data_IF_705822964941
#
_entry.id   IF_705822964941
#
_cell.length_a   1.000
_cell.length_b   1.000
_cell.length_c   1.000
_cell.angle_alpha   90.00
_cell.angle_beta   90.00
_cell.angle_gamma   90.00
#
_symmetry.space_group_name_H-M   'P 1'
#
loop_
_entity.id
_entity.type
_entity.pdbx_description
1 polymer ?
#
# COMPACT_ATOMS: atom_id res chain seq x y z
N UNK A 1 -40.60 -8.27 34.21
CA UNK A 1 -39.72 -7.52 35.16
C UNK A 1 -38.88 -8.74 35.86
N UNK A 2 -37.88 -8.86 35.70
CA UNK A 2 -36.70 -9.53 35.85
C UNK A 2 -35.36 -9.26 35.98
N UNK A 3 -35.00 -8.38 37.07
CA UNK A 3 -33.84 -7.93 37.25
C UNK A 3 -32.62 -8.76 38.21
N UNK A 4 -31.55 -8.49 38.31
CA UNK A 4 -30.67 -8.90 38.49
C UNK A 4 -29.81 -10.21 38.37
N UNK A 5 -28.50 -10.36 37.96
CA UNK A 5 -26.95 -9.95 38.27
C UNK A 5 -26.35 -9.40 38.00
N UNK A 6 -25.61 -8.59 37.72
CA UNK A 6 -23.77 -8.10 37.30
C UNK A 6 -22.94 -8.67 38.10
N UNK A 7 -22.32 -9.46 37.01
CA UNK A 7 -21.04 -9.85 37.93
C UNK A 7 -19.68 -8.94 37.50
N UNK A 8 -19.29 -8.09 38.30
CA UNK A 8 -18.35 -7.70 38.21
C UNK A 8 -17.40 -8.09 39.39
N UNK A 9 -16.23 -8.81 38.57
CA UNK A 9 -14.93 -9.42 39.37
C UNK A 9 -14.14 -9.85 38.55
N UNK A 10 -13.70 -9.60 37.94
CA UNK A 10 -11.80 -9.75 39.17
C UNK A 10 -10.71 -8.69 37.82
N UNK A 11 -10.72 -7.61 38.17
CA UNK A 11 -9.53 -7.02 38.49
C UNK A 11 -8.22 -7.54 39.00
N UNK A 12 -6.63 -7.43 38.45
CA UNK A 12 -5.82 -7.86 38.59
C UNK A 12 -5.10 -9.21 37.85
N UNK A 13 -4.04 -9.12 37.27
CA UNK A 13 -2.93 -9.86 37.58
C UNK A 13 -1.56 -9.09 36.11
N UNK A 14 -1.42 -7.92 36.17
CA UNK A 14 0.02 -8.30 37.11
C UNK A 14 0.97 -8.30 36.03
N UNK A 15 1.93 -7.24 35.58
CA UNK A 15 3.22 -6.93 34.92
C UNK A 15 3.98 -8.40 35.14
N UNK A 16 4.70 -8.88 34.70
CA UNK A 16 6.03 -9.91 34.76
C UNK A 16 6.27 -9.17 32.92
N UNK A 17 7.32 -8.85 33.30
CA UNK A 17 8.80 -9.16 33.09
C UNK A 17 9.07 -9.81 31.96
N UNK A 18 9.49 -9.11 30.67
CA UNK A 18 10.11 -9.50 29.38
C UNK A 18 11.80 -8.56 30.03
N UNK A 19 12.63 -9.60 30.18
CA UNK A 19 14.12 -9.49 30.67
C UNK A 19 14.80 -9.07 29.48
N UNK A 20 15.28 -7.85 28.90
CA UNK A 20 16.24 -7.02 28.19
C UNK A 20 17.55 -7.81 28.59
N UNK A 21 18.06 -8.97 27.57
CA UNK A 21 18.72 -9.23 27.26
C UNK A 21 20.14 -8.47 27.06
N UNK A 22 20.45 -7.88 27.69
CA UNK A 22 22.34 -7.46 27.30
C UNK A 22 23.74 -7.72 27.84
N UNK A 23 24.17 -8.46 26.78
CA UNK A 23 25.20 -9.23 26.81
C UNK A 23 26.42 -8.40 26.13
N UNK A 24 26.74 -7.73 26.44
CA UNK A 24 28.04 -7.08 26.10
C UNK A 24 29.25 -7.66 26.17
N UNK A 25 29.60 -8.47 24.79
CA UNK A 25 30.63 -9.47 25.06
C UNK A 25 31.55 -8.36 24.28
N UNK A 26 32.63 -7.76 25.40
CA UNK A 26 33.69 -7.30 24.67
C UNK A 26 34.90 -8.19 24.15
N UNK A 27 35.34 -8.34 23.11
CA UNK A 27 36.69 -8.82 22.52
C UNK A 27 37.36 -7.80 22.62
N UNK A 28 38.63 -8.33 22.80
CA UNK A 28 39.62 -7.84 23.09
C UNK A 28 40.23 -6.85 21.74
N UNK A 29 40.17 -5.99 21.16
CA UNK A 29 41.02 -5.77 19.78
C UNK A 29 42.84 -5.97 20.36
N UNK A 30 43.00 -5.96 19.23
CA UNK A 30 44.72 -6.40 19.03
C UNK A 30 45.14 -4.85 18.74
N UNK A 31 45.34 -4.29 19.66
CA UNK A 31 46.08 -2.84 19.03
C UNK A 31 47.54 -2.47 18.76
N UNK A 32 47.82 -3.56 17.82
CA UNK A 32 49.00 -3.19 16.74
C UNK A 32 49.20 -2.78 15.66
N UNK A 33 49.50 -1.50 15.78
CA UNK A 33 49.52 -0.85 14.12
C UNK A 33 50.52 -1.43 13.01
N UNK A 34 49.73 -1.32 11.86
CA UNK A 34 50.75 -2.01 10.71
C UNK A 34 52.10 -1.40 10.37
N UNK A 35 52.90 -2.07 10.50
CA UNK A 35 54.78 -1.78 10.31
C UNK A 35 54.65 -0.96 8.85
N UNK A 36 55.50 -0.26 8.70
CA UNK A 36 55.42 0.77 7.71
C UNK A 36 55.84 -0.13 6.43
N UNK A 37 54.89 -0.42 5.37
CA UNK A 37 55.15 -1.57 4.21
C UNK A 37 55.81 -0.28 3.18
N UNK A 38 56.53 -1.00 2.13
CA UNK A 38 57.45 -0.42 1.45
C UNK A 38 56.58 0.19 0.43
N UNK A 39 56.40 1.22 -0.41
CA UNK A 39 55.33 1.83 -1.44
C UNK A 39 56.33 0.96 -2.43
N UNK A 40 55.55 -0.15 -2.97
CA UNK A 40 55.81 -0.54 -4.54
C UNK A 40 55.42 0.66 -5.38
N UNK A 41 55.84 1.45 -5.93
CA UNK A 41 55.96 2.78 -7.26
C UNK A 41 56.07 2.15 -8.56
N UNK A 42 54.64 1.52 -8.86
CA UNK A 42 54.57 1.02 -10.31
C UNK A 42 54.65 1.98 -11.22
N UNK A 43 55.62 2.39 -11.87
CA UNK A 43 55.45 3.25 -13.08
C UNK A 43 54.69 2.86 -14.04
N UNK A 44 53.52 3.78 -13.75
CA UNK A 44 52.25 3.98 -14.18
C UNK A 44 52.73 5.06 -15.60
N UNK A 45 53.66 4.02 -16.44
CA UNK A 45 53.57 4.37 -18.09
C UNK A 45 51.84 5.38 -18.50
N UNK A 46 52.46 6.62 -18.73
CA UNK A 46 51.25 7.25 -19.13
C UNK A 46 50.50 6.97 -20.17
N UNK A 47 49.29 5.79 -20.20
CA UNK A 47 48.27 5.82 -21.53
C UNK A 47 47.42 6.57 -21.19
N UNK A 48 47.67 7.67 -22.78
CA UNK A 48 46.56 8.52 -23.24
C UNK A 48 45.45 8.08 -23.21
N UNK A 49 44.52 7.72 -22.87
CA UNK A 49 43.46 6.99 -22.97
C UNK A 49 42.25 7.66 -22.49
N UNK A 50 42.34 8.81 -23.85
CA UNK A 50 40.63 9.83 -23.55
C UNK A 50 39.59 8.11 -23.55
N UNK A 51 39.00 8.64 -22.30
CA UNK A 51 37.63 7.41 -22.04
C UNK A 51 36.75 8.25 -23.16
N UNK A 52 36.55 7.42 -24.16
CA UNK A 52 35.54 7.40 -24.77
C UNK A 52 34.29 7.29 -24.29
N UNK A 53 33.29 7.65 -23.36
CA UNK A 53 32.14 7.91 -23.10
C UNK A 53 31.37 7.01 -23.64
N UNK A 54 31.27 5.49 -24.10
CA UNK A 54 30.70 4.60 -25.03
C UNK A 54 29.18 4.78 -24.45
N UNK A 55 28.47 5.25 -25.81
CA UNK A 55 26.77 5.29 -25.35
C UNK A 55 26.60 4.37 -25.04
N UNK A 56 26.17 4.01 -24.03
CA UNK A 56 25.28 2.88 -23.15
C UNK A 56 24.36 2.11 -24.27
N UNK A 57 24.74 1.03 -25.10
CA UNK A 57 23.99 0.52 -25.64
C UNK A 57 22.96 0.27 -25.12
N UNK A 58 21.41 0.94 -25.91
CA UNK A 58 20.05 1.09 -25.42
C UNK A 58 19.44 -0.58 -25.42
N UNK A 59 20.00 -0.98 -26.29
CA UNK A 59 19.75 -2.79 -26.62
C UNK A 59 19.38 -3.38 -25.36
N UNK A 60 20.09 -2.66 -24.14
CA UNK A 60 19.51 -3.83 -22.73
C UNK A 60 18.67 -3.21 -21.61
N UNK A 61 17.67 -1.57 -22.39
CA UNK A 61 16.67 -1.34 -21.84
C UNK A 61 15.18 -2.02 -22.36
N UNK A 62 15.03 -2.88 -20.60
CA UNK A 62 13.93 -3.58 -20.74
C UNK A 62 12.62 -2.77 -21.41
N UNK A 63 11.41 -2.79 -21.96
CA UNK A 63 10.36 -2.03 -22.43
C UNK A 63 9.98 -1.37 -21.07
N UNK A 64 10.04 0.16 -20.47
CA UNK A 64 10.03 0.41 -19.44
C UNK A 64 8.44 -0.14 -18.48
N UNK A 65 7.66 -0.11 -19.22
CA UNK A 65 6.21 -0.77 -18.52
C UNK A 65 5.53 -1.44 -19.93
N UNK A 66 5.28 -2.68 -19.19
CA UNK A 66 4.25 -3.99 -19.89
C UNK A 66 2.92 -2.87 -19.56
N UNK A 67 2.24 -3.11 -20.74
CA UNK A 67 1.01 -2.30 -21.04
C UNK A 67 -0.35 -2.71 -19.90
N UNK A 68 0.13 -3.41 -19.19
CA UNK A 68 -0.78 -3.86 -18.15
C UNK A 68 -0.27 -3.55 -16.61
N UNK A 69 0.74 -2.29 -16.57
CA UNK A 69 1.51 -2.14 -15.28
C UNK A 69 0.54 -1.30 -14.20
N UNK A 70 0.86 -1.75 -13.20
CA UNK A 70 0.10 -1.00 -11.88
C UNK A 70 1.09 0.17 -11.75
N UNK A 71 0.40 1.63 -12.14
CA UNK A 71 0.91 2.99 -12.12
C UNK A 71 1.09 2.86 -10.07
N UNK A 72 0.06 2.45 -9.48
CA UNK A 72 -0.08 2.89 -8.19
C UNK A 72 1.32 3.24 -7.55
N UNK A 73 2.33 2.04 -7.48
CA UNK A 73 3.47 2.33 -6.98
C UNK A 73 4.22 3.51 -7.46
N UNK A 74 4.36 4.11 -8.63
CA UNK A 74 4.92 5.61 -9.07
C UNK A 74 3.67 6.55 -9.14
N UNK A 75 2.61 6.54 -9.20
CA UNK A 75 2.09 8.03 -9.05
C UNK A 75 1.52 8.19 -7.20
N UNK A 76 1.47 7.11 -6.62
CA UNK A 76 0.95 7.24 -5.32
C UNK A 76 1.85 6.27 -4.19
N UNK A 77 1.42 6.86 -2.36
CA UNK A 77 2.53 5.91 -1.78
C UNK A 77 2.25 5.12 -1.15
N UNK A 78 3.12 4.40 -0.79
CA UNK A 78 2.83 2.70 -0.43
C UNK A 78 1.42 2.29 -0.07
N UNK A 79 0.76 1.17 -0.89
CA UNK A 79 -0.66 0.53 0.07
C UNK A 79 -1.97 1.87 -0.74
N UNK A 80 -1.37 2.76 -1.51
CA UNK A 80 -2.42 3.03 -2.36
C UNK A 80 -2.67 2.67 -3.80
N UNK A 81 -3.81 2.90 -4.21
CA UNK A 81 -3.92 2.74 -5.60
C UNK A 81 -4.45 3.73 -6.41
N UNK A 82 -4.00 4.14 -7.72
CA UNK A 82 -4.26 5.70 -8.34
C UNK A 82 -5.49 5.50 -8.99
N UNK A 83 -6.52 6.49 -8.88
CA UNK A 83 -7.83 6.53 -9.62
C UNK A 83 -8.10 7.54 -10.36
N UNK A 84 -8.26 7.48 -11.34
CA UNK A 84 -8.75 8.77 -12.31
C UNK A 84 -9.57 9.41 -12.11
N UNK A 85 -9.39 10.46 -12.05
CA UNK A 85 -10.99 11.80 -11.46
C UNK A 85 -11.57 11.21 -12.36
N UNK A 86 -12.01 11.24 -13.68
CA UNK A 86 -12.18 11.07 -14.78
C UNK A 86 -13.33 9.40 -15.05
N UNK A 87 -14.40 9.49 -15.80
CA UNK A 87 -14.29 8.27 -16.00
C UNK A 87 -13.82 7.41 -16.80
N UNK A 88 -12.80 7.79 -17.55
CA UNK A 88 -11.90 7.06 -18.36
C UNK A 88 -10.58 7.00 -17.75
N UNK A 89 -10.34 5.73 -18.27
CA UNK A 89 -8.71 4.96 -17.40
C UNK A 89 -7.93 5.79 -18.74
N UNK A 90 -7.02 6.61 -18.34
CA UNK A 90 -5.88 7.10 -19.37
C UNK A 90 -4.43 5.97 -19.66
N UNK A 91 -4.44 5.88 -20.48
CA UNK A 91 -3.10 4.89 -21.11
C UNK A 91 -2.02 4.87 -20.80
N UNK A 92 -1.82 6.41 -20.44
CA UNK A 92 -0.37 6.84 -20.97
C UNK A 92 -0.27 7.34 -19.31
N UNK A 93 1.26 7.64 -18.94
CA UNK A 93 1.70 8.13 -18.07
C UNK A 93 1.24 9.49 -17.64
N UNK A 94 1.65 10.45 -19.20
CA UNK A 94 1.69 11.73 -19.21
C UNK A 94 -0.20 12.62 -19.65
N UNK A 95 -1.08 11.41 -19.73
CA UNK A 95 -2.47 11.36 -19.67
C UNK A 95 -2.99 11.70 -18.35
N UNK A 96 -2.47 10.54 -17.46
CA UNK A 96 -2.48 10.78 -15.87
C UNK A 96 -2.24 11.55 -15.66
N UNK A 97 -1.31 12.50 -15.71
CA UNK A 97 -0.72 13.91 -15.28
C UNK A 97 -1.70 14.61 -15.54
N UNK A 98 -2.22 14.63 -16.79
CA UNK A 98 -2.74 16.21 -17.13
C UNK A 98 -4.38 15.70 -17.54
N UNK A 99 -4.46 14.98 -16.86
CA UNK A 99 -5.99 14.43 -16.35
C UNK A 99 -6.15 14.45 -14.89
N UNK A 100 -5.28 14.25 -14.24
CA UNK A 100 -5.34 14.65 -12.72
C UNK A 100 -5.86 12.99 -12.64
N UNK A 101 -5.38 12.84 -11.43
CA UNK A 101 -5.64 11.18 -9.85
C UNK A 101 -5.49 11.15 -8.75
N UNK A 102 -5.74 10.90 -8.26
CA UNK A 102 -6.35 10.77 -6.79
C UNK A 102 -5.83 9.48 -6.29
N UNK A 103 -5.26 9.09 -5.33
CA UNK A 103 -4.62 8.22 -4.38
C UNK A 103 -5.50 7.85 -3.22
N UNK A 104 -6.31 6.82 -3.32
CA UNK A 104 -7.22 6.04 -2.41
C UNK A 104 -6.34 4.63 -2.05
N UNK A 105 -7.26 4.35 -0.62
CA UNK A 105 -6.86 3.18 -0.39
C UNK A 105 -8.40 2.36 -0.51
N UNK A 106 -8.27 1.59 -1.27
CA UNK A 106 -9.47 0.54 -2.13
C UNK A 106 -9.85 -0.56 -1.08
N UNK A 107 -8.93 -0.27 0.00
CA UNK A 107 -9.71 -1.53 1.01
C UNK A 107 -10.77 -0.97 2.08
N UNK A 108 -10.74 0.56 2.15
CA UNK A 108 -11.97 1.16 3.35
C UNK A 108 -12.52 2.51 2.63
N UNK A 109 -12.66 2.67 1.16
CA UNK A 109 -12.80 4.12 0.95
C UNK A 109 -13.91 3.70 -0.09
N UNK A 110 -15.58 4.23 0.40
CA UNK A 110 -16.24 3.77 0.06
C UNK A 110 -16.93 4.22 -1.21
N UNK A 111 -16.45 4.81 -1.46
CA UNK A 111 -16.61 5.77 -3.26
C UNK A 111 -15.19 5.04 -4.08
N UNK A 112 -14.44 4.20 -3.80
CA UNK A 112 -13.27 3.10 -4.47
C UNK A 112 -12.88 1.85 -3.87
N UNK A 113 -13.85 1.31 -3.35
CA UNK A 113 -14.25 -0.07 -2.78
C UNK A 113 -13.74 -1.35 -3.88
N UNK A 114 -12.54 -2.07 -3.75
CA UNK A 114 -12.10 -3.17 -4.43
C UNK A 114 -11.62 -2.03 -6.15
N UNK A 115 -11.83 -0.81 -6.62
CA UNK A 115 -11.16 -0.37 -7.38
C UNK A 115 -11.56 1.28 -7.45
N UNK A 116 -11.45 1.49 -8.73
CA UNK A 116 -12.05 3.31 -8.60
C UNK A 116 -13.03 3.71 -9.05
N UNK A 117 -14.41 3.95 -8.12
CA UNK A 117 -15.85 4.07 -8.29
C UNK A 117 -15.90 5.11 -9.22
N UNK A 118 -15.11 6.24 -9.76
CA UNK A 118 -15.06 7.37 -10.97
C UNK A 118 -15.07 6.13 -12.01
N UNK A 119 -14.37 4.98 -12.31
CA UNK A 119 -14.77 4.42 -13.73
C UNK A 119 -15.13 3.57 -13.58
N UNK A 120 -15.85 2.76 -12.67
CA UNK A 120 -16.93 1.92 -12.67
C UNK A 120 -17.29 2.16 -11.01
N UNK A 121 -19.12 2.10 -11.12
CA UNK A 121 -19.91 2.27 -10.46
C UNK A 121 -20.13 0.62 -9.41
N UNK A 122 -19.79 -0.15 -9.80
CA UNK A 122 -20.06 -1.01 -8.84
C UNK A 122 -18.86 -1.33 -7.84
N UNK A 123 -17.59 -0.23 -7.54
CA UNK A 123 -16.44 0.09 -6.61
C UNK A 123 -17.33 1.25 -5.87
N UNK A 124 -18.21 1.92 -6.30
CA UNK A 124 -18.99 2.62 -5.13
C UNK A 124 -19.82 2.34 -4.15
N UNK A 125 -19.56 1.86 -3.25
CA UNK A 125 -20.71 1.25 -2.08
C UNK A 125 -21.77 2.54 -1.80
N UNK A 126 -21.91 3.58 -2.48
CA UNK A 126 -22.85 4.90 -2.18
C UNK A 126 -23.72 4.69 -2.78
N UNK A 127 -23.34 4.19 -3.90
CA UNK A 127 -24.33 4.12 -4.90
C UNK A 127 -25.45 3.06 -5.10
N UNK A 128 -25.19 2.25 -3.62
CA UNK A 128 -26.20 1.47 -3.68
C UNK A 128 -27.54 1.61 -3.45
N UNK A 129 -28.44 0.67 -4.02
CA UNK A 129 -29.94 1.67 -3.66
C UNK A 129 -30.61 1.10 -2.48
N UNK A 130 -30.93 1.94 -1.99
CA UNK A 130 -31.69 1.79 -1.09
C UNK A 130 -30.90 1.58 0.16
N UNK A 131 -29.72 1.24 0.56
CA UNK A 131 -28.88 1.08 1.65
C UNK A 131 -29.04 2.41 2.34
N UNK A 132 -28.86 2.25 3.48
CA UNK A 132 -29.22 3.28 4.69
C UNK A 132 -27.41 3.22 5.30
N UNK A 133 -27.22 2.17 5.48
CA UNK A 133 -25.77 1.99 6.47
C UNK A 133 -24.58 1.13 5.23
N UNK A 134 -23.28 0.92 5.44
CA UNK A 134 -22.48 0.66 4.32
C UNK A 134 -21.35 0.87 4.81
N UNK A 135 -20.31 0.02 4.67
CA UNK A 135 -18.81 0.02 4.64
C UNK A 135 -18.26 -1.12 3.37
N UNK A 136 -17.00 -0.14 3.18
CA UNK A 136 -15.60 -0.94 2.53
C UNK A 136 -15.36 -1.74 3.85
N UNK A 137 -15.26 -3.46 3.33
CA UNK A 137 -14.74 -4.37 4.33
C UNK A 137 -13.72 -4.89 2.89
N UNK A 138 -12.47 -4.45 3.08
CA UNK A 138 -11.66 -5.22 2.54
C UNK A 138 -11.51 -5.20 1.09
N UNK A 139 -12.15 -4.06 0.22
CA UNK A 139 -12.24 -3.85 -0.93
C UNK A 139 -13.54 -4.66 -1.80
N UNK A 140 -14.59 -5.02 -0.49
CA UNK A 140 -16.20 -5.26 -0.77
C UNK A 140 -16.92 -4.61 -0.14
N UNK A 141 -17.72 -4.21 -1.10
CA UNK A 141 -19.24 -3.28 -0.57
C UNK A 141 -19.86 -4.60 0.50
N UNK A 142 -20.08 -3.35 1.30
CA UNK A 142 -21.08 -4.53 3.05
C UNK A 142 -22.23 -3.37 3.40
N UNK A 143 -23.42 -4.19 2.96
CA UNK A 143 -24.61 -3.55 3.49
C UNK A 143 -24.96 -3.64 5.05
N UNK A 144 -25.22 -2.85 5.80
CA UNK A 144 -25.43 -3.53 7.08
C UNK A 144 -27.10 -2.85 7.58
N UNK A 145 -27.53 -1.83 6.84
CA UNK A 145 -28.77 -1.51 7.06
C UNK A 145 -29.66 -0.61 5.74
N UNK A 146 -30.66 -1.33 5.52
CA UNK A 146 -32.03 -0.70 4.11
C UNK A 146 -32.68 0.44 4.86
N UNK A 147 -33.23 1.49 3.60
CA UNK A 147 -34.47 2.47 4.15
C UNK A 147 -35.27 1.44 4.17
N UNK A 148 -36.33 2.69 4.70
CA UNK A 148 -37.92 2.24 5.70
C UNK A 148 -38.36 1.20 4.32
N UNK A 149 -38.94 0.19 4.27
CA UNK A 149 -39.57 -0.88 3.05
C UNK A 149 -38.63 -1.77 2.26
N UNK A 150 -37.40 -1.94 2.75
CA UNK A 150 -36.65 -2.74 2.24
C UNK A 150 -35.76 -3.67 3.19
N UNK A 151 -34.91 -5.00 2.76
CA UNK A 151 -34.55 -5.40 3.81
C UNK A 151 -33.39 -5.99 3.05
N UNK A 152 -32.18 -6.61 4.03
CA UNK A 152 -31.03 -6.76 3.41
C UNK A 152 -31.16 -8.45 2.99
N UNK A 153 -30.43 -8.33 1.63
CA UNK A 153 -30.58 -9.57 0.87
C UNK A 153 -29.16 -10.54 1.81
N UNK A 154 -29.56 -11.73 0.86
CA UNK A 154 -29.35 -12.70 1.96
C UNK A 154 -27.53 -12.86 2.29
N UNK A 155 -27.09 -11.71 1.17
CA UNK A 155 -25.34 -11.72 0.65
C UNK A 155 -25.13 -10.92 1.04
N UNK A 156 -25.66 -10.17 1.96
CA UNK A 156 -25.60 -8.52 2.80
C UNK A 156 -24.84 -7.83 1.37
N UNK A 157 -25.49 -7.92 0.42
CA UNK A 157 -24.63 -6.57 -0.46
C UNK A 157 -25.52 -5.47 -1.01
N UNK A 158 -26.74 -5.83 -1.15
CA UNK A 158 -27.68 -5.37 -1.49
C UNK A 158 -29.21 -5.09 -0.55
N UNK A 159 -30.29 -3.72 -0.68
CA UNK A 159 -31.13 -3.67 -0.13
C UNK A 159 -32.40 -4.54 -0.99
N UNK A 160 -33.37 -5.43 -0.82
CA UNK A 160 -34.77 -5.70 -1.56
C UNK A 160 -35.73 -5.31 -1.23
N UNK A 161 -36.86 -4.90 -1.95
CA UNK A 161 -38.11 -4.11 -1.21
C UNK A 161 -38.82 -5.37 -0.51
N UNK A 162 -39.29 -4.96 0.77
CA UNK A 162 -40.14 -6.21 1.44
C UNK A 162 -41.44 -5.92 0.83
N UNK A 163 -41.98 -7.25 0.34
CA UNK A 163 -43.27 -7.44 -0.24
C UNK A 163 -44.09 -7.29 0.68
#
# INVERSE_FOLDING_TARGET
MRFALFSAAVFAAVLALCPVSVAAAATKRNDNPPGPQPSNTQNHQGDNDFRVVRKRDGSLQLPVVPPEADLSPILCPLSMNVCPISETVPTTLEEWVEHGYECVDVREDLNSCGGCGSVDVQYDCTAIPNALGISCEVGACRVHSCKPGFTLALDGTSCVSTA
#
